data_IF_486503956808
#
_entry.id   IF_486503956808
#
_cell.length_a   1.000
_cell.length_b   1.000
_cell.length_c   1.000
_cell.angle_alpha   90.00
_cell.angle_beta   90.00
_cell.angle_gamma   90.00
#
_symmetry.space_group_name_H-M   'P 1'
#
loop_
_entity.id
_entity.type
_entity.pdbx_description
1 polymer ?
#
# COMPACT_ATOMS: atom_id res chain seq x y z
N UNK A 1 -11.53 19.22 2.27
CA UNK A 1 -11.21 18.02 2.08
C UNK A 1 -11.21 17.07 3.06
N UNK A 2 -11.65 15.90 2.97
CA UNK A 2 -12.47 15.29 4.49
C UNK A 2 -10.42 14.28 5.06
N UNK A 3 -10.46 15.17 6.33
CA UNK A 3 -9.38 14.02 7.33
C UNK A 3 -9.59 12.84 7.73
N UNK A 4 -9.45 11.89 6.51
CA UNK A 4 -10.25 10.48 6.93
C UNK A 4 -8.55 9.48 6.98
N UNK A 5 -7.58 10.16 7.13
CA UNK A 5 -6.21 9.13 6.70
C UNK A 5 -5.77 8.72 8.18
N UNK A 6 -6.19 8.74 9.20
CA UNK A 6 -5.75 8.34 10.60
C UNK A 6 -6.53 6.65 10.72
N UNK A 7 -5.31 5.73 11.40
CA UNK A 7 -5.60 4.44 11.65
C UNK A 7 -5.81 5.37 13.06
N UNK A 8 -7.00 4.69 13.80
CA UNK A 8 -7.20 4.78 15.17
C UNK A 8 -6.83 3.62 15.67
N UNK A 9 -6.34 4.16 17.35
CA UNK A 9 -6.70 3.57 18.12
C UNK A 9 -6.85 3.44 19.38
N UNK A 10 -8.29 3.20 19.62
CA UNK A 10 -9.48 3.34 20.82
C UNK A 10 -8.65 1.94 22.12
N UNK A 11 -8.47 2.94 23.33
CA UNK A 11 -7.56 2.52 24.31
C UNK A 11 -8.42 2.35 25.77
N UNK A 12 -8.79 0.97 26.43
CA UNK A 12 -9.26 1.23 27.34
C UNK A 12 -8.28 0.15 28.50
N UNK A 13 -8.08 1.09 29.73
CA UNK A 13 -7.05 0.66 31.03
C UNK A 13 -8.15 -0.23 31.44
N UNK A 14 -7.89 -1.05 32.53
CA UNK A 14 -8.30 -1.35 33.84
C UNK A 14 -6.90 -1.33 34.89
N UNK A 15 -7.41 -1.75 35.78
CA UNK A 15 -6.05 -2.44 36.48
C UNK A 15 -5.59 -3.20 36.70
N UNK A 16 -4.56 -4.06 35.48
CA UNK A 16 -4.01 -5.02 35.14
C UNK A 16 -4.36 -5.65 33.58
N UNK A 17 -5.15 -4.28 33.20
CA UNK A 17 -5.72 -4.90 31.85
C UNK A 17 -5.63 -4.02 30.80
N UNK A 18 -5.26 -3.83 29.54
CA UNK A 18 -5.47 -2.93 28.94
C UNK A 18 -6.05 -3.69 27.60
N UNK A 19 -6.88 -3.01 26.97
CA UNK A 19 -7.54 -3.22 25.36
C UNK A 19 -7.30 -2.08 24.43
N UNK A 20 -6.31 -2.70 23.46
CA UNK A 20 -6.20 -1.95 22.07
C UNK A 20 -7.17 -2.22 20.93
N UNK A 21 -7.91 -1.50 20.32
CA UNK A 21 -8.16 -1.50 18.84
C UNK A 21 -7.96 -0.90 17.85
N UNK A 22 -7.42 -1.43 16.86
CA UNK A 22 -7.03 -0.64 15.67
C UNK A 22 -7.87 -0.98 14.35
N UNK A 23 -8.14 -0.57 13.46
CA UNK A 23 -8.24 -0.80 11.67
C UNK A 23 -7.36 -1.12 10.82
N UNK A 24 -6.10 -1.13 11.50
CA UNK A 24 -4.92 -1.29 10.87
C UNK A 24 -3.77 -2.26 11.51
N UNK A 25 -4.29 -3.65 11.18
CA UNK A 25 -3.09 -4.87 11.43
C UNK A 25 -2.14 -5.00 11.70
N UNK A 26 -1.22 -3.91 10.86
CA UNK A 26 -0.03 -3.63 11.43
C UNK A 26 0.48 -2.46 12.56
N UNK A 27 -0.39 -2.14 13.09
CA UNK A 27 -0.68 -1.04 14.22
C UNK A 27 -0.58 -1.88 15.35
N UNK A 28 -1.46 -3.12 15.01
CA UNK A 28 -1.77 -3.96 15.84
C UNK A 28 -0.47 -5.16 16.32
N UNK A 29 0.17 -5.44 14.93
CA UNK A 29 1.42 -6.14 15.25
C UNK A 29 2.80 -5.29 15.76
N UNK A 30 3.07 -4.19 15.50
CA UNK A 30 4.24 -3.50 16.38
C UNK A 30 3.83 -3.05 17.45
N UNK A 31 2.56 -3.22 18.10
CA UNK A 31 1.97 -2.77 19.46
C UNK A 31 2.34 -4.22 20.57
N UNK A 32 2.03 -5.35 19.56
CA UNK A 32 2.49 -6.57 20.22
C UNK A 32 3.91 -6.79 20.50
N UNK A 33 4.54 -6.76 19.55
CA UNK A 33 6.02 -6.72 19.46
C UNK A 33 6.65 -5.89 20.82
N UNK A 34 6.49 -4.36 20.41
CA UNK A 34 6.58 -3.79 21.29
C UNK A 34 6.49 -3.96 23.22
N UNK A 35 5.36 -4.50 23.23
CA UNK A 35 4.50 -4.71 24.53
C UNK A 35 5.23 -6.39 25.19
N UNK A 36 5.61 -7.05 24.34
CA UNK A 36 5.95 -8.75 24.88
C UNK A 36 7.65 -7.81 24.59
N UNK A 37 8.38 -7.23 23.91
CA UNK A 37 9.70 -6.98 24.28
C UNK A 37 9.84 -6.05 25.33
N UNK A 38 9.40 -5.42 25.78
CA UNK A 38 9.25 -4.28 26.83
C UNK A 38 9.06 -5.15 27.92
N UNK A 39 7.77 -6.15 28.20
CA UNK A 39 7.84 -7.24 29.30
C UNK A 39 8.68 -7.97 29.23
N UNK A 40 9.24 -8.53 28.28
CA UNK A 40 10.42 -9.64 28.44
C UNK A 40 11.76 -8.50 28.77
N UNK A 41 11.89 -7.50 28.90
CA UNK A 41 13.27 -6.27 29.76
C UNK A 41 12.67 -6.39 30.80
N UNK A 42 11.40 -6.46 31.75
CA UNK A 42 11.26 -5.65 32.81
C UNK A 42 10.86 -7.14 33.54
N UNK A 43 10.99 -8.21 32.84
CA UNK A 43 10.14 -9.37 33.39
C UNK A 43 9.22 -9.28 33.80
N UNK A 44 8.09 -9.08 33.51
CA UNK A 44 6.76 -9.00 33.53
C UNK A 44 5.96 -9.82 33.23
N UNK A 45 4.98 -10.63 33.72
CA UNK A 45 4.12 -11.71 32.90
C UNK A 45 3.34 -10.60 32.39
N UNK A 46 3.08 -10.92 31.10
CA UNK A 46 2.21 -10.54 30.27
C UNK A 46 1.18 -11.54 29.67
N UNK A 47 -0.05 -11.76 29.38
CA UNK A 47 -0.77 -12.66 28.71
C UNK A 47 -1.53 -11.70 27.81
N UNK A 48 -1.22 -11.83 26.26
CA UNK A 48 -1.25 -10.81 25.02
C UNK A 48 -2.63 -11.81 24.32
N UNK A 49 -3.67 -11.89 24.17
CA UNK A 49 -4.91 -11.93 23.17
C UNK A 49 -5.06 -11.18 22.12
N UNK A 50 -5.15 -11.58 20.71
CA UNK A 50 -5.28 -11.00 19.57
C UNK A 50 -6.46 -11.66 18.81
N UNK A 51 -7.08 -10.41 18.35
CA UNK A 51 -8.38 -10.87 17.46
C UNK A 51 -8.10 -10.16 16.23
N UNK A 52 -7.94 -10.31 15.05
CA UNK A 52 -7.65 -10.46 13.60
C UNK A 52 -9.30 -10.49 12.66
N UNK A 53 -9.83 -9.36 12.28
CA UNK A 53 -10.53 -9.12 11.52
C UNK A 53 -10.49 -9.72 9.67
N UNK A 54 -10.54 -10.05 9.22
CA UNK A 54 -10.33 -10.25 7.51
C UNK A 54 -10.71 -8.93 6.71
N UNK A 55 -11.81 -8.48 7.42
CA UNK A 55 -11.92 -7.41 6.72
C UNK A 55 -11.68 -5.56 6.77
N UNK A 56 -10.77 -5.81 8.04
CA UNK A 56 -9.74 -5.16 8.10
C UNK A 56 -8.31 -4.32 7.15
N UNK A 57 -8.49 -6.22 6.25
CA UNK A 57 -7.56 -5.67 5.38
C UNK A 57 -8.22 -5.07 3.71
N UNK A 58 -9.70 -5.53 3.62
CA UNK A 58 -10.23 -4.88 2.83
C UNK A 58 -10.24 -3.39 3.02
N UNK A 59 -10.66 -2.81 3.85
CA UNK A 59 -10.83 -1.45 4.52
C UNK A 59 -9.74 -0.60 4.15
N UNK A 60 -8.32 -0.96 4.63
CA UNK A 60 -7.27 -0.90 4.87
C UNK A 60 -6.35 -0.73 3.16
N UNK A 61 -6.47 -1.44 2.41
CA UNK A 61 -6.26 -1.81 0.83
C UNK A 61 -7.66 -0.61 0.37
N UNK A 62 -8.64 -0.31 0.69
CA UNK A 62 -9.38 0.40 -0.09
C UNK A 62 -8.77 2.13 -0.05
N UNK A 63 -8.37 2.40 1.37
CA UNK A 63 -7.89 3.71 1.60
C UNK A 63 -6.50 4.10 0.96
N UNK A 64 -5.58 2.96 0.59
CA UNK A 64 -4.62 3.06 -0.16
C UNK A 64 -4.61 2.79 -1.79
N UNK A 65 -6.34 2.43 -2.03
CA UNK A 65 -6.29 2.45 -3.88
C UNK A 65 -6.15 3.69 -4.52
N UNK A 66 -7.19 4.67 -4.14
CA UNK A 66 -6.79 5.80 -4.65
C UNK A 66 -5.67 6.36 -5.61
N UNK A 67 -4.90 6.47 -4.06
CA UNK A 67 -3.31 6.82 -4.11
C UNK A 67 -2.45 5.86 -5.11
N UNK A 68 -2.61 4.49 -4.58
CA UNK A 68 -2.15 3.87 -5.45
C UNK A 68 -2.22 3.86 -6.84
N UNK A 69 -3.29 3.65 -7.76
CA UNK A 69 -3.92 3.69 -9.14
C UNK A 69 -2.78 5.04 -9.54
N UNK A 70 -3.38 6.48 -8.41
CA UNK A 70 -3.11 7.71 -9.14
C UNK A 70 -1.36 7.73 -9.60
N UNK A 71 -0.60 7.33 -8.29
CA UNK A 71 0.73 7.47 -8.16
C UNK A 71 1.21 6.43 -9.50
N UNK A 72 0.58 5.04 -9.70
CA UNK A 72 1.45 4.34 -10.64
C UNK A 72 1.08 4.52 -12.28
N UNK A 73 -0.54 5.48 -12.60
CA UNK A 73 -0.64 5.98 -13.46
C UNK A 73 0.24 7.56 -13.71
N UNK A 74 1.06 7.93 -12.81
CA UNK A 74 1.90 9.20 -12.49
C UNK A 74 3.25 8.15 -13.46
N UNK A 75 3.54 7.07 -12.70
CA UNK A 75 5.10 6.87 -13.31
C UNK A 75 4.53 6.08 -14.58
N UNK A 76 3.40 5.51 -15.24
CA UNK A 76 3.30 5.16 -16.61
C UNK A 76 3.54 6.42 -17.51
N UNK A 77 3.31 7.09 -17.38
CA UNK A 77 2.93 8.54 -18.20
C UNK A 77 4.54 9.04 -17.56
N UNK A 78 5.04 8.99 -16.89
CA UNK A 78 6.59 10.15 -16.84
C UNK A 78 7.32 8.71 -17.67
N UNK A 79 7.48 7.44 -17.69
CA UNK A 79 7.64 6.15 -18.33
C UNK A 79 7.71 6.45 -20.04
N UNK A 80 6.05 6.99 -20.25
CA UNK A 80 5.93 7.25 -21.25
C UNK A 80 6.82 8.52 -22.10
N UNK A 81 6.72 9.81 -21.35
CA UNK A 81 7.27 10.95 -21.55
C UNK A 81 8.39 10.44 -21.91
N UNK A 82 9.75 9.76 -21.09
CA UNK A 82 10.80 9.50 -21.42
C UNK A 82 10.78 8.71 -22.70
N UNK A 83 10.49 7.79 -22.87
CA UNK A 83 10.35 6.81 -24.30
C UNK A 83 10.17 7.70 -25.64
N UNK A 84 9.19 9.02 -25.39
CA UNK A 84 8.60 9.50 -26.46
C UNK A 84 10.06 10.73 -26.86
N UNK A 85 10.76 11.05 -25.61
CA UNK A 85 11.57 12.05 -25.43
C UNK A 85 13.16 11.51 -26.31
N UNK A 86 13.04 10.39 -25.85
CA UNK A 86 14.38 8.94 -26.90
C UNK A 86 13.94 9.06 -28.23
N UNK A 87 12.70 8.76 -28.66
CA UNK A 87 12.05 8.95 -30.05
C UNK A 87 12.05 10.39 -30.74
N UNK A 88 13.00 11.03 -30.04
CA UNK A 88 13.14 12.87 -30.84
C UNK A 88 11.72 13.31 -31.22
N UNK A 89 10.74 12.47 -30.89
CA UNK A 89 8.88 13.24 -30.87
C UNK A 89 9.16 14.27 -30.06
N UNK A 90 9.87 15.29 -30.40
CA UNK A 90 10.20 16.76 -30.04
C UNK A 90 9.67 17.64 -31.47
N UNK A 91 9.50 17.17 -32.46
CA UNK A 91 9.20 17.99 -33.76
C UNK A 91 7.71 17.74 -33.82
N UNK A 92 7.21 19.30 -34.18
CA UNK A 92 5.94 19.25 -35.06
C UNK A 92 5.59 18.22 -35.72
N UNK A 93 6.23 17.88 -36.75
CA UNK A 93 6.27 16.74 -37.77
C UNK A 93 5.70 15.46 -37.54
N UNK A 94 7.12 14.97 -36.73
CA UNK A 94 6.41 13.85 -35.60
C UNK A 94 5.26 13.09 -34.75
N UNK A 95 5.42 14.65 -34.14
CA UNK A 95 3.57 14.47 -33.26
C UNK A 95 2.60 14.29 -34.07
N UNK A 96 2.70 14.31 -35.31
CA UNK A 96 1.50 14.34 -36.44
C UNK A 96 1.24 13.11 -36.40
N UNK A 97 1.85 12.08 -36.11
CA UNK A 97 1.72 10.45 -36.22
C UNK A 97 1.20 10.19 -35.01
N UNK A 98 1.40 10.87 -33.78
CA UNK A 98 1.16 10.28 -32.69
C UNK A 98 -0.50 10.20 -32.52
N UNK A 99 -1.17 8.98 -31.79
CA UNK A 99 -2.63 9.19 -31.27
C UNK A 99 -2.99 10.29 -30.07
N UNK A 100 -4.39 10.69 -29.84
CA UNK A 100 -4.32 11.89 -29.34
C UNK A 100 -3.56 11.86 -27.83
N UNK A 101 -3.75 10.75 -27.19
CA UNK A 101 -3.37 10.06 -26.13
C UNK A 101 -2.36 10.89 -25.91
N UNK A 102 -1.28 10.59 -26.29
CA UNK A 102 0.13 10.67 -26.34
C UNK A 102 0.57 12.18 -27.01
N UNK A 103 -0.19 12.90 -27.46
CA UNK A 103 -0.24 14.64 -27.90
C UNK A 103 -0.62 15.41 -26.59
N UNK A 104 -1.49 14.68 -25.81
CA UNK A 104 -2.28 15.83 -24.49
C UNK A 104 -1.29 15.28 -23.42
N UNK A 105 -0.27 14.12 -23.39
CA UNK A 105 0.24 13.66 -22.35
C UNK A 105 1.77 14.75 -22.47
N UNK A 106 2.10 14.77 -23.67
CA UNK A 106 3.46 15.66 -24.10
C UNK A 106 2.84 17.24 -24.04
N UNK A 107 1.54 17.80 -24.16
CA UNK A 107 1.22 18.97 -23.92
C UNK A 107 1.11 19.22 -22.35
N UNK A 108 0.92 18.64 -21.34
CA UNK A 108 1.12 18.56 -19.96
C UNK A 108 2.37 17.91 -19.40
N UNK A 109 3.41 17.54 -19.94
CA UNK A 109 4.66 17.18 -19.69
C UNK A 109 5.54 18.00 -18.68
N UNK A 110 5.52 19.36 -18.74
CA UNK A 110 6.10 20.22 -17.49
C UNK A 110 5.33 19.99 -16.12
N UNK A 111 3.47 19.68 -16.50
CA UNK A 111 2.69 19.41 -14.83
C UNK A 111 3.43 17.88 -14.69
N UNK A 112 3.14 17.08 -15.37
CA UNK A 112 3.08 15.86 -14.99
C UNK A 112 4.61 15.20 -14.32
N UNK A 113 5.93 16.03 -15.02
CA UNK A 113 7.33 16.15 -14.48
C UNK A 113 7.46 16.50 -13.23
N UNK A 114 6.72 17.89 -12.66
CA UNK A 114 7.23 18.85 -11.66
C UNK A 114 5.95 18.12 -10.69
N UNK A 115 4.88 16.77 -11.02
CA UNK A 115 3.77 16.14 -9.94
C UNK A 115 4.94 15.47 -9.40
N UNK A 116 5.25 14.55 -10.11
CA UNK A 116 6.59 13.57 -9.99
C UNK A 116 7.64 13.77 -9.12
N UNK A 117 8.23 14.55 -9.70
CA UNK A 117 9.00 15.33 -8.68
C UNK A 117 8.76 15.89 -7.32
N UNK A 118 7.68 16.54 -7.05
CA UNK A 118 7.05 16.53 -5.60
C UNK A 118 6.54 15.32 -4.86
N UNK A 119 6.79 14.35 -5.36
CA UNK A 119 6.10 13.26 -4.80
C UNK A 119 7.72 11.63 -5.09
N UNK A 120 8.78 11.79 -4.48
CA UNK A 120 9.47 11.12 -5.36
C UNK A 120 9.58 9.90 -4.18
N UNK A 121 9.49 8.70 -4.60
CA UNK A 121 9.04 7.46 -4.23
C UNK A 121 7.98 7.20 -2.79
N UNK A 122 7.13 7.74 -3.65
CA UNK A 122 5.39 7.49 -3.62
C UNK A 122 5.27 5.94 -3.43
N UNK A 123 4.85 5.41 -4.46
CA UNK A 123 4.73 4.60 -5.11
C UNK A 123 5.52 3.37 -4.41
N UNK A 124 6.96 3.34 -3.94
CA UNK A 124 7.67 2.16 -3.50
C UNK A 124 7.29 2.29 -2.21
N UNK A 125 6.57 3.28 -1.39
CA UNK A 125 6.48 3.93 0.07
C UNK A 125 5.17 3.06 -0.33
N UNK A 126 3.84 3.16 -0.53
CA UNK A 126 2.82 2.08 -1.01
C UNK A 126 3.12 0.71 -0.98
N UNK A 127 3.67 0.26 -1.72
CA UNK A 127 4.23 -1.21 -2.50
C UNK A 127 4.88 -1.82 -0.67
N UNK A 128 5.94 -1.12 -0.48
CA UNK A 128 6.09 -1.44 1.20
C UNK A 128 5.32 -1.45 2.57
N UNK A 129 4.24 -0.61 2.27
CA UNK A 129 3.52 -0.71 3.27
C UNK A 129 2.21 -1.62 3.02
N UNK A 130 1.75 -1.87 1.04
CA UNK A 130 1.18 -3.19 1.39
C UNK A 130 1.83 -4.24 1.42
N UNK A 131 3.10 -4.27 1.32
CA UNK A 131 3.86 -5.87 1.66
C UNK A 131 3.95 -5.96 2.93
N UNK A 132 4.21 -5.07 3.99
CA UNK A 132 4.22 -4.90 5.82
C UNK A 132 2.98 -5.52 5.98
N UNK A 133 1.77 -5.13 5.39
CA UNK A 133 0.49 -5.50 5.74
C UNK A 133 0.51 -6.89 5.50
N UNK A 134 1.00 -7.60 4.48
CA UNK A 134 0.64 -8.33 4.38
C UNK A 134 1.33 -9.40 4.93
N UNK A 135 2.77 -9.25 5.19
CA UNK A 135 3.31 -9.96 5.91
C UNK A 135 2.76 -9.61 7.75
N UNK A 136 2.17 -9.08 8.02
CA UNK A 136 1.61 -8.72 9.24
C UNK A 136 0.30 -9.66 9.57
N UNK A 137 -0.38 -9.68 8.54
CA UNK A 137 -1.77 -10.20 8.47
C UNK A 137 -1.15 -11.84 8.63
N UNK A 138 -0.37 -12.27 7.87
CA UNK A 138 -0.49 -13.75 7.92
C UNK A 138 0.67 -14.40 9.01
N UNK A 139 1.49 -13.72 9.79
CA UNK A 139 2.10 -13.49 10.72
C UNK A 139 1.10 -13.80 11.78
N UNK A 140 -0.30 -13.15 11.82
CA UNK A 140 -1.14 -13.20 12.81
C UNK A 140 -1.80 -14.12 12.80
N UNK A 141 -2.03 -15.33 11.64
CA UNK A 141 -2.46 -16.29 10.78
C UNK A 141 -1.50 -17.62 11.29
N UNK A 142 -0.77 -17.42 11.54
CA UNK A 142 0.62 -18.22 12.00
C UNK A 142 1.22 -18.75 11.10
N UNK A 143 1.19 -18.22 9.62
CA UNK A 143 1.79 -18.67 8.49
C UNK A 143 2.80 -17.75 8.27
N UNK A 144 4.09 -18.13 8.01
CA UNK A 144 5.41 -17.50 7.39
C UNK A 144 5.26 -17.24 5.75
N UNK A 145 4.43 -15.63 5.36
CA UNK A 145 4.69 -15.27 4.08
C UNK A 145 5.60 -14.75 3.12
N UNK A 146 7.08 -14.33 3.91
CA UNK A 146 8.12 -13.42 3.12
C UNK A 146 8.28 -14.00 2.20
N UNK A 147 7.97 -15.46 1.69
CA UNK A 147 8.63 -15.73 0.23
C UNK A 147 7.67 -15.53 -0.76
N UNK A 148 6.45 -15.45 -0.33
CA UNK A 148 5.68 -15.06 -1.37
C UNK A 148 5.27 -13.08 -1.43
N UNK A 149 6.32 -12.45 -0.41
CA UNK A 149 5.17 -11.25 -0.71
C UNK A 149 6.68 -10.18 -1.75
N UNK A 150 7.45 -11.81 -2.83
CA UNK A 150 7.84 -10.79 -4.03
C UNK A 150 6.85 -10.98 -4.99
N UNK A 151 6.06 -12.00 -4.93
CA UNK A 151 4.67 -12.78 -5.91
C UNK A 151 3.78 -11.07 -5.91
N UNK A 152 3.53 -10.73 -4.03
CA UNK A 152 3.01 -9.36 -4.30
C UNK A 152 3.38 -8.22 -5.06
N UNK A 153 4.58 -8.36 -5.17
CA UNK A 153 4.84 -6.94 -6.70
C UNK A 153 4.36 -7.01 -7.93
N UNK A 154 4.13 -8.48 -8.59
CA UNK A 154 3.54 -8.75 -9.66
C UNK A 154 2.20 -8.00 -9.73
N UNK A 155 1.22 -8.66 -8.65
CA UNK A 155 0.21 -8.36 -8.44
C UNK A 155 -0.30 -6.92 -8.18
N UNK A 156 0.97 -6.23 -7.32
CA UNK A 156 0.45 -4.35 -7.24
C UNK A 156 0.94 -4.06 -8.79
N UNK A 157 1.92 -4.68 -9.63
CA UNK A 157 2.05 -3.72 -10.91
C UNK A 157 1.11 -4.09 -11.96
N UNK A 158 0.62 -5.01 -11.65
CA UNK A 158 -0.70 -5.42 -12.38
C UNK A 158 -1.96 -5.29 -11.47
N UNK A 159 -1.96 -3.83 -11.07
CA UNK A 159 -3.32 -3.70 -10.49
C UNK A 159 -4.33 -4.16 -10.33
N UNK A 160 -5.18 -5.28 -9.67
CA UNK A 160 -6.56 -5.09 -9.68
C UNK A 160 -7.05 -5.53 -8.16
N UNK A 161 -8.42 -4.79 -7.73
CA UNK A 161 -8.26 -4.96 -6.35
C UNK A 161 -8.49 -6.55 -5.67
N UNK A 162 -9.33 -7.02 -6.64
CA UNK A 162 -10.22 -8.51 -6.76
C UNK A 162 -8.85 -9.41 -6.53
N UNK A 163 -7.40 -9.14 -7.24
CA UNK A 163 -6.70 -9.85 -7.31
C UNK A 163 -5.70 -9.31 -6.20
N UNK A 164 -5.55 -8.37 -5.51
CA UNK A 164 -4.93 -8.05 -4.31
C UNK A 164 -5.93 -8.61 -3.21
N UNK A 165 -7.07 -8.53 -3.32
CA UNK A 165 -7.88 -9.28 -2.07
C UNK A 165 -7.46 -10.54 -1.93
N UNK A 166 -7.78 -11.14 -3.05
CA UNK A 166 -7.55 -12.49 -3.34
C UNK A 166 -6.05 -13.46 -3.00
N UNK A 167 -5.26 -12.42 -2.92
CA UNK A 167 -3.60 -12.46 -2.77
C UNK A 167 -3.90 -12.39 -1.35
N UNK A 168 -4.06 -11.62 -0.66
CA UNK A 168 -4.67 -11.82 0.93
C UNK A 168 -5.29 -13.01 1.50
N UNK A 169 -6.54 -12.81 0.98
CA UNK A 169 -7.50 -13.56 1.48
C UNK A 169 -7.72 -14.67 0.04
N UNK A 170 -6.94 -16.05 -0.17
CA UNK A 170 -7.48 -16.78 -1.38
C UNK A 170 -8.75 -17.65 -0.91
N UNK A 171 -9.51 -16.99 -0.37
CA UNK A 171 -11.15 -18.14 0.12
C UNK A 171 -11.66 -16.44 0.20
N UNK A 172 -11.77 -15.70 -0.36
CA UNK A 172 -12.49 -14.57 -0.65
C UNK A 172 -13.49 -14.55 -1.81
N UNK A 173 -13.40 -15.28 -3.24
CA UNK A 173 -14.29 -15.28 -3.82
C UNK A 173 -14.93 -16.83 -4.17
N UNK A 174 -14.47 -17.35 -2.64
CA UNK A 174 -15.08 -18.80 -3.00
C UNK A 174 -16.75 -18.77 -1.96
N UNK A 175 -17.19 -17.34 -1.62
CA UNK A 175 -18.52 -17.09 -1.30
C UNK A 175 -19.23 -16.01 -2.60
#
# INVERSE_FOLDING_TARGET
MSEKDTCLVNESFLKGEAEFKSDNVSTISVLKENLTTEATKKKIRVDINTFISDESINSVLKLLEEKLILYQKLAKDISLLDALNELEVTEEETAKYLSPKYKDLLIREKEVRKLYQSQPGCLDRIYGTVSDLFIDFNKFKGINSRQKATKLMEVLEDYSYDNLVSFFRPDYNKI
#
